data_IF_119515155022
#
_entry.id   IF_119515155022
#
_cell.length_a   1.000
_cell.length_b   1.000
_cell.length_c   1.000
_cell.angle_alpha   90.00
_cell.angle_beta   90.00
_cell.angle_gamma   90.00
#
_symmetry.space_group_name_H-M   'P 1'
#
loop_
_entity.id
_entity.type
_entity.pdbx_description
1 polymer ?
#
# COMPACT_ATOMS: atom_id res chain seq x y z
N UNK A 1 -8.79 -7.01 21.02
CA UNK A 1 -9.20 -6.55 19.35
C UNK A 1 -7.94 -5.75 19.14
N UNK A 2 -6.71 -6.16 18.48
CA UNK A 2 -6.11 -5.12 18.22
C UNK A 2 -6.70 -4.18 17.46
N UNK A 3 -6.27 -2.66 18.09
CA UNK A 3 -6.88 -1.49 17.59
C UNK A 3 -6.17 -1.20 16.04
N UNK A 4 -7.10 -1.27 14.77
CA UNK A 4 -6.13 -1.20 13.51
C UNK A 4 -5.99 0.43 13.05
N UNK A 5 -4.26 0.42 12.73
CA UNK A 5 -4.05 1.30 12.39
C UNK A 5 -3.94 1.79 11.02
N UNK A 6 -3.90 0.65 10.21
CA UNK A 6 -3.87 0.95 8.49
C UNK A 6 -5.07 1.52 8.31
N UNK A 7 -4.85 2.07 7.02
CA UNK A 7 -5.80 2.38 6.07
C UNK A 7 -5.54 2.21 4.57
N UNK A 8 -6.55 1.94 4.05
CA UNK A 8 -6.16 1.69 2.39
C UNK A 8 -7.14 2.54 1.92
N UNK A 9 -5.78 3.36 0.87
CA UNK A 9 -6.29 3.77 -0.50
C UNK A 9 -6.39 3.60 -1.81
N UNK A 10 -7.61 3.63 -2.70
CA UNK A 10 -7.26 3.94 -3.97
C UNK A 10 -7.72 5.40 -4.94
N UNK A 11 -6.26 5.41 -6.20
CA UNK A 11 -7.06 6.90 -6.53
C UNK A 11 -6.73 6.26 -7.89
N UNK A 12 -7.76 7.44 -8.82
CA UNK A 12 -8.58 7.04 -9.49
C UNK A 12 -7.71 8.14 -11.38
N UNK A 13 -8.35 7.76 -12.57
CA UNK A 13 -7.18 9.05 -13.39
C UNK A 13 -7.22 10.34 -13.41
N UNK A 14 -8.45 10.76 -12.67
CA UNK A 14 -8.77 12.37 -12.59
C UNK A 14 -8.48 12.71 -11.15
N UNK A 15 -7.54 12.01 -10.21
CA UNK A 15 -7.11 12.09 -9.40
C UNK A 15 -7.47 12.21 -7.90
N UNK A 16 -8.89 11.84 -7.94
CA UNK A 16 -9.80 11.54 -6.89
C UNK A 16 -9.54 10.10 -6.17
N UNK A 17 -9.37 10.44 -5.15
CA UNK A 17 -9.36 9.08 -4.31
C UNK A 17 -10.30 8.68 -3.53
N UNK A 18 -10.55 7.01 -2.99
CA UNK A 18 -11.28 6.90 -2.23
C UNK A 18 -10.65 5.74 -0.77
N UNK A 19 -11.13 5.99 0.53
CA UNK A 19 -10.41 5.15 1.74
C UNK A 19 -11.22 3.94 1.71
N UNK A 20 -11.21 2.64 1.24
CA UNK A 20 -11.72 1.37 0.77
C UNK A 20 -11.69 0.55 2.17
N UNK A 21 -10.46 1.17 3.41
CA UNK A 21 -10.33 0.12 4.34
C UNK A 21 -9.68 1.17 5.23
N UNK A 22 -9.98 1.56 6.28
CA UNK A 22 -10.02 2.58 7.30
C UNK A 22 -9.50 1.69 9.12
N UNK A 23 -8.85 2.21 9.32
CA UNK A 23 -8.31 1.64 10.64
C UNK A 23 -8.45 -0.24 11.39
N UNK A 24 -7.88 -0.47 10.12
CA UNK A 24 -7.87 -2.17 10.03
C UNK A 24 -6.43 -2.48 10.97
N UNK A 25 -6.29 -3.66 10.91
CA UNK A 25 -4.84 -4.51 10.86
C UNK A 25 -4.34 -4.36 9.80
N UNK A 26 -2.96 -4.80 9.86
CA UNK A 26 -2.04 -5.24 8.95
C UNK A 26 -2.55 -6.04 7.94
N UNK A 27 -3.27 -7.42 8.29
CA UNK A 27 -3.15 -8.60 7.75
C UNK A 27 -4.60 -7.99 6.56
N UNK A 28 -5.53 -7.66 7.05
CA UNK A 28 -6.75 -7.12 6.14
C UNK A 28 -6.58 -5.59 5.59
N UNK A 29 -5.55 -5.08 5.55
CA UNK A 29 -5.11 -4.09 4.82
C UNK A 29 -4.04 -4.89 3.95
N UNK A 30 -3.50 -5.97 3.79
CA UNK A 30 -2.29 -6.37 3.05
C UNK A 30 -3.33 -6.92 1.81
N UNK A 31 -4.72 -8.31 2.22
CA UNK A 31 -5.11 -8.39 1.58
C UNK A 31 -6.50 -7.88 1.16
N UNK A 32 -6.88 -6.40 1.54
CA UNK A 32 -7.81 -5.50 0.73
C UNK A 32 -6.96 -4.98 -0.38
N UNK A 33 -5.51 -4.64 0.14
CA UNK A 33 -4.58 -3.86 -1.26
C UNK A 33 -4.25 -5.17 -2.20
N UNK A 34 -4.61 -6.15 -2.31
CA UNK A 34 -4.06 -7.38 -2.63
C UNK A 34 -5.30 -7.51 -3.92
N UNK A 35 -6.61 -7.32 -3.49
CA UNK A 35 -7.75 -7.50 -4.15
C UNK A 35 -8.12 -6.13 -4.90
N UNK A 36 -7.42 -5.02 -4.13
CA UNK A 36 -7.98 -3.86 -5.38
C UNK A 36 -6.47 -3.29 -6.57
N UNK A 37 -6.05 -4.08 -6.27
CA UNK A 37 -4.83 -4.45 -7.23
C UNK A 37 -4.66 -5.17 -8.22
N UNK A 38 -5.78 -6.23 -8.07
CA UNK A 38 -5.85 -7.09 -8.88
C UNK A 38 -7.23 -7.63 -9.95
N UNK A 39 -8.47 -6.63 -9.29
CA UNK A 39 -9.25 -6.32 -9.83
C UNK A 39 -9.54 -6.00 -11.18
N UNK A 40 -10.59 -6.16 -12.39
CA UNK A 40 -10.33 -5.93 -13.40
C UNK A 40 -10.53 -4.29 -13.76
N UNK A 41 -10.92 -3.48 -12.80
CA UNK A 41 -10.49 -1.91 -12.69
C UNK A 41 -9.20 -1.37 -12.75
N UNK A 42 -8.47 -2.20 -11.79
CA UNK A 42 -6.97 -2.20 -11.73
C UNK A 42 -6.21 -2.64 -13.05
N UNK A 43 -6.87 -3.67 -13.83
CA UNK A 43 -5.85 -4.32 -15.08
C UNK A 43 -6.19 -3.39 -15.97
N UNK A 44 -7.25 -2.66 -16.65
CA UNK A 44 -7.54 -1.47 -17.02
C UNK A 44 -7.45 -0.26 -17.40
N UNK A 45 -6.71 0.33 -16.01
CA UNK A 45 -6.31 0.96 -15.51
C UNK A 45 -7.57 2.11 -15.13
N UNK A 46 -8.28 1.74 -14.49
CA UNK A 46 -9.32 2.72 -14.11
C UNK A 46 -8.52 3.23 -12.54
N UNK A 47 -7.99 1.96 -11.63
CA UNK A 47 -7.51 1.99 -10.09
C UNK A 47 -6.26 2.56 -11.21
N UNK A 48 -5.44 3.59 -10.51
CA UNK A 48 -4.08 4.15 -10.62
C UNK A 48 -3.52 4.06 -10.04
N UNK A 49 -3.53 3.74 -8.77
CA UNK A 49 -2.65 3.62 -7.24
C UNK A 49 -3.49 2.84 -6.26
N UNK A 50 -2.76 2.63 -5.65
CA UNK A 50 -3.25 2.02 -4.22
C UNK A 50 -2.04 2.11 -3.16
N UNK A 51 -2.35 2.66 -2.11
CA UNK A 51 -1.50 2.75 -1.06
C UNK A 51 -2.09 1.97 0.33
N UNK A 52 -1.62 1.65 1.18
CA UNK A 52 -1.65 1.88 2.69
C UNK A 52 -0.81 2.44 3.59
N UNK A 53 -1.34 3.28 4.18
CA UNK A 53 -0.94 4.04 5.34
C UNK A 53 -0.98 3.77 6.65
N UNK A 54 0.10 4.27 7.77
CA UNK A 54 -0.16 3.53 9.26
C UNK A 54 -0.85 4.60 9.72
N UNK A 55 -0.81 4.56 11.31
CA UNK A 55 -1.49 5.51 12.01
C UNK A 55 -0.74 6.97 12.10
N UNK A 56 0.49 6.62 11.61
CA UNK A 56 1.41 7.76 11.38
C UNK A 56 1.29 8.58 9.98
N UNK A 57 0.37 8.04 9.25
CA UNK A 57 0.16 8.68 7.99
C UNK A 57 1.38 8.40 6.99
N UNK A 58 2.44 7.07 7.42
CA UNK A 58 3.37 6.77 6.50
C UNK A 58 3.09 5.65 5.32
N UNK A 59 3.36 5.79 4.23
CA UNK A 59 3.14 5.12 3.43
C UNK A 59 3.67 3.71 3.28
N UNK A 60 2.99 2.72 3.78
CA UNK A 60 3.83 1.44 4.49
C UNK A 60 3.76 0.66 2.58
N UNK A 61 2.36 0.75 1.77
CA UNK A 61 3.00 -0.03 0.72
C UNK A 61 2.08 0.99 -0.77
N UNK A 62 2.90 0.75 -1.81
CA UNK A 62 2.29 1.72 -2.78
C UNK A 62 1.99 0.52 -4.24
N UNK A 63 1.12 0.61 -4.70
CA UNK A 63 1.04 0.13 -6.20
C UNK A 63 0.41 1.28 -7.21
N UNK A 64 1.11 0.96 -8.16
CA UNK A 64 0.66 2.01 -9.57
C UNK A 64 0.17 0.82 -10.50
N UNK A 65 -0.35 1.62 -12.05
CA UNK A 65 -1.21 0.79 -12.77
C UNK A 65 0.47 0.99 -13.77
N UNK A 66 0.34 0.18 -14.51
CA UNK A 66 2.03 -0.15 -15.09
C UNK A 66 2.54 -0.49 -14.63
N UNK A 67 3.08 -0.57 -13.11
CA UNK A 67 4.58 -0.41 -12.68
C UNK A 67 4.56 -1.39 -11.63
N UNK A 68 3.50 -2.12 -10.90
CA UNK A 68 3.12 -2.87 -10.31
C UNK A 68 3.19 -2.11 -8.72
N UNK A 69 4.15 -3.00 -7.84
CA UNK A 69 4.53 -2.42 -6.96
C UNK A 69 5.68 -1.64 -6.97
N UNK A 70 5.37 -0.65 -6.12
CA UNK A 70 6.49 1.02 -6.28
C UNK A 70 7.18 0.75 -4.89
N UNK A 71 8.45 1.19 -4.68
CA UNK A 71 9.25 1.66 -3.18
C UNK A 71 9.23 3.15 -3.58
N UNK A 72 9.70 3.81 -2.68
CA UNK A 72 9.79 5.12 -2.68
C UNK A 72 11.27 5.19 -3.18
N UNK A 73 11.56 6.11 -3.70
CA UNK A 73 13.10 6.13 -4.42
C UNK A 73 14.30 6.22 -3.35
N UNK A 74 15.06 5.61 -3.54
CA UNK A 74 16.39 5.05 -2.83
C UNK A 74 17.01 7.05 -2.49
N UNK A 75 16.68 8.00 -1.37
CA UNK A 75 16.99 9.13 -1.21
C UNK A 75 18.75 8.44 -0.96
N UNK A 76 19.42 7.89 -1.23
CA UNK A 76 20.62 7.42 -0.60
C UNK A 76 21.15 6.23 0.52
N UNK A 77 19.78 6.06 1.14
CA UNK A 77 19.52 5.41 2.18
C UNK A 77 19.25 3.91 1.79
N UNK A 78 20.42 3.20 1.80
CA UNK A 78 20.52 2.00 1.85
C UNK A 78 20.01 1.30 3.10
N UNK A 79 18.75 0.57 3.11
CA UNK A 79 18.22 -0.14 3.54
C UNK A 79 19.02 -1.31 3.93
N UNK A 80 20.25 -1.47 4.93
CA UNK A 80 20.61 -2.36 5.47
C UNK A 80 20.07 -3.70 5.84
N UNK A 81 19.40 -4.78 4.88
CA UNK A 81 19.36 -6.18 5.81
C UNK A 81 19.68 -6.48 7.00
N UNK A 82 19.18 -6.10 7.69
CA UNK A 82 19.26 -6.67 9.04
C UNK A 82 20.43 -8.07 9.07
N UNK A 83 21.57 -7.99 9.50
CA UNK A 83 22.09 -9.00 9.86
C UNK A 83 21.41 -10.10 10.45
N UNK A 84 20.88 -11.39 10.54
CA UNK A 84 20.72 -11.96 11.55
C UNK A 84 21.54 -12.18 12.68
N UNK A 85 21.13 -11.71 13.67
CA UNK A 85 21.78 -12.33 15.14
C UNK A 85 21.24 -13.68 15.43
N UNK A 86 22.48 -14.20 14.64
CA UNK A 86 22.54 -16.31 15.31
C UNK A 86 22.85 -16.16 16.77
N UNK A 87 22.65 -16.22 17.79
CA UNK A 87 22.50 -16.67 19.19
C UNK A 87 22.68 -18.19 19.45
#
# INVERSE_FOLDING_TARGET
>A
MAAGEFSVFQFFPNGDYECVAQLVDGKTAVETAKSYTTRPAALIGIIRRVIITDGGDCCCFEWKYGQGVTFPPNDGKQFVRGESHAE
#
